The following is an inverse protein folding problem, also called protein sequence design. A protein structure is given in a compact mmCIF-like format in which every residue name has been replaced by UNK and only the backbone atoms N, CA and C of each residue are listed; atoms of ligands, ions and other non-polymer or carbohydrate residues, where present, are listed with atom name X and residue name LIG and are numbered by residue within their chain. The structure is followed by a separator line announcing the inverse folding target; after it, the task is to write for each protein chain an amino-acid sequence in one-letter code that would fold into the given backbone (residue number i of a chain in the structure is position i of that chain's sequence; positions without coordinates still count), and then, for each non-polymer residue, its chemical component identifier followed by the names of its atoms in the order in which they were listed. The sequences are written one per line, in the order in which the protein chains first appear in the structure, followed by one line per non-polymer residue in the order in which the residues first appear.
data_IF_171120200628
#
_entry.id   IF_171120200628
#
_cell.length_a   1.000
_cell.length_b   1.000
_cell.length_c   1.000
_cell.angle_alpha   90.00
_cell.angle_beta   90.00
_cell.angle_gamma   90.00
#
_symmetry.space_group_name_H-M   'P 1'
#
loop_
_entity.id
_entity.type
_entity.pdbx_description
1 polymer ?
#
# COMPACT_ATOMS: atom_id res chain seq x y z
N UNK A 1 -2.14 24.74 14.35
CA UNK A 1 -2.14 25.57 13.35
C UNK A 1 -2.95 24.21 12.51
N UNK A 2 -3.64 24.56 11.72
CA UNK A 2 -4.35 23.44 10.67
C UNK A 2 -3.35 23.08 9.28
N UNK A 3 -3.38 21.72 9.04
CA UNK A 3 -2.36 21.15 8.40
C UNK A 3 -3.64 21.26 6.87
N UNK A 4 -3.08 21.89 6.01
CA UNK A 4 -3.56 22.07 4.47
C UNK A 4 -3.40 20.78 3.87
N UNK A 5 -3.89 19.41 3.24
CA UNK A 5 -3.79 18.51 2.48
C UNK A 5 -4.39 18.45 1.38
N UNK A 6 -3.27 17.95 0.56
CA UNK A 6 -3.99 17.97 -0.92
C UNK A 6 -3.52 17.00 -1.35
N UNK A 7 -4.03 15.87 -1.60
CA UNK A 7 -3.57 14.45 -1.89
C UNK A 7 -3.24 14.36 -3.32
N UNK A 8 -2.36 13.74 -3.85
CA UNK A 8 -2.10 13.11 -5.21
C UNK A 8 -2.50 11.80 -5.29
N UNK A 9 -2.95 11.59 -6.57
CA UNK A 9 -3.04 9.87 -6.83
C UNK A 9 -1.91 9.03 -6.42
N UNK A 10 -0.62 9.92 -6.80
CA UNK A 10 0.62 8.90 -6.07
C UNK A 10 0.67 8.35 -4.70
N UNK A 11 0.19 9.40 -3.98
CA UNK A 11 0.51 9.29 -2.55
C UNK A 11 -0.79 7.69 -2.47
N UNK A 12 -2.10 7.97 -2.58
CA UNK A 12 -2.85 7.25 -2.48
C UNK A 12 -2.62 5.41 -3.09
N UNK A 13 -1.67 5.82 -4.47
CA UNK A 13 -1.16 4.25 -4.80
C UNK A 13 -0.25 3.74 -3.76
N UNK A 14 0.58 4.49 -3.71
CA UNK A 14 1.64 4.47 -2.56
C UNK A 14 0.98 3.46 -1.32
N UNK A 15 0.47 3.48 -0.89
CA UNK A 15 -0.59 3.54 0.74
C UNK A 15 -0.84 2.06 -0.12
N UNK A 16 -1.90 2.04 -1.06
CA UNK A 16 -2.38 0.44 -1.33
C UNK A 16 -1.22 -0.31 -1.78
N UNK A 17 -0.53 0.39 -2.48
CA UNK A 17 0.77 -0.77 -2.74
C UNK A 17 1.41 -1.48 -1.33
N UNK A 18 1.58 -0.37 -0.46
CA UNK A 18 2.13 -1.13 0.44
C UNK A 18 1.09 -2.21 1.26
N UNK A 19 -0.29 -1.85 1.30
CA UNK A 19 -1.13 -2.65 2.38
C UNK A 19 -1.17 -3.84 0.96
N UNK A 20 -0.79 -3.79 0.06
CA UNK A 20 -0.78 -5.32 -0.38
C UNK A 20 0.50 -6.26 -0.50
N UNK A 21 1.51 -4.96 -0.34
CA UNK A 21 2.63 -5.81 -0.41
C UNK A 21 3.00 -6.96 0.81
N UNK A 22 2.57 -5.87 2.17
CA UNK A 22 2.94 -6.73 3.46
C UNK A 22 1.89 -7.53 3.49
N UNK A 23 0.20 -7.65 3.30
CA UNK A 23 -0.35 -8.83 3.30
C UNK A 23 0.58 -10.08 2.65
N UNK A 24 -0.33 -10.98 3.65
CA UNK A 24 -0.57 -12.68 3.83
C UNK A 24 -0.76 -12.85 2.38
N UNK A 25 -2.11 -12.04 1.61
CA UNK A 25 -2.38 -12.74 0.44
C UNK A 25 -1.42 -12.35 -0.54
N UNK A 26 -0.48 -11.30 -0.45
CA UNK A 26 0.25 -11.30 -1.76
C UNK A 26 1.42 -12.19 -1.27
N UNK A 27 2.02 -12.42 -0.22
CA UNK A 27 2.79 -13.00 -0.01
C UNK A 27 2.69 -14.61 -0.41
N UNK A 28 1.12 -15.13 -0.30
CA UNK A 28 1.05 -16.51 -1.05
C UNK A 28 0.59 -16.80 -2.43
N UNK A 29 0.41 -15.27 -3.19
CA UNK A 29 -0.03 -15.45 -4.23
C UNK A 29 1.34 -15.21 -4.83
N UNK A 30 2.34 -14.74 -4.46
CA UNK A 30 4.04 -14.61 -5.55
C UNK A 30 4.45 -15.83 -5.30
N UNK A 31 4.61 -16.68 -3.99
CA UNK A 31 4.42 -17.79 -3.76
C UNK A 31 4.21 -19.00 -5.16
N UNK A 32 2.70 -19.18 -4.70
CA UNK A 32 2.40 -19.52 -6.00
C UNK A 32 3.08 -19.33 -7.40
N UNK A 33 2.41 -18.00 -7.98
CA UNK A 33 3.28 -17.76 -8.85
C UNK A 33 4.77 -17.97 -9.15
N UNK A 34 5.37 -18.29 -8.51
CA UNK A 34 6.90 -19.13 -8.38
C UNK A 34 6.70 -20.75 -8.89
N UNK A 35 6.09 -20.98 -8.29
CA UNK A 35 5.95 -22.32 -8.67
C UNK A 35 4.80 -22.79 -9.38
N UNK A 36 4.02 -21.98 -10.48
CA UNK A 36 3.37 -22.07 -11.36
C UNK A 36 4.26 -22.68 -12.56
N UNK A 37 5.18 -21.92 -13.24
CA UNK A 37 5.97 -22.44 -14.40
C UNK A 37 6.70 -23.39 -13.74
N UNK A 38 6.98 -23.95 -13.28
CA UNK A 38 8.11 -24.96 -12.63
C UNK A 38 7.65 -25.81 -12.82
N UNK A 39 6.36 -26.11 -12.06
CA UNK A 39 5.39 -27.46 -12.02
C UNK A 39 4.76 -27.50 -13.44
N UNK A 40 4.60 -26.86 -13.88
CA UNK A 40 3.98 -26.96 -15.29
C UNK A 40 5.47 -27.31 -16.55
N UNK A 41 6.35 -26.95 -16.41
CA UNK A 41 7.62 -27.63 -16.89
C UNK A 41 8.08 -28.73 -16.81
N UNK A 42 7.89 -29.02 -15.44
CA UNK A 42 8.23 -30.24 -14.67
C UNK A 42 7.25 -31.65 -15.41
N UNK A 43 5.50 -31.06 -15.56
CA UNK A 43 4.73 -31.78 -16.14
C UNK A 43 5.29 -31.93 -17.64
N UNK A 44 5.33 -31.39 -18.93
CA UNK A 44 5.48 -31.05 -19.57
C UNK A 44 6.53 -32.37 -19.97
N UNK A 45 7.92 -31.93 -19.19
CA UNK A 45 8.84 -33.12 -19.66
C UNK A 45 8.55 -34.41 -19.12
N UNK A 46 7.43 -34.62 -18.09
CA UNK A 46 7.06 -36.16 -17.64
C UNK A 46 6.26 -36.54 -18.84
N UNK A 47 5.60 -35.79 -19.45
CA UNK A 47 4.40 -35.90 -20.84
C UNK A 47 5.49 -36.63 -21.88
N UNK A 48 6.28 -35.88 -22.60
CA UNK A 48 7.06 -36.18 -23.15
C UNK A 48 7.96 -37.25 -23.33
N UNK A 49 7.82 -38.48 -24.05
CA UNK A 49 8.37 -39.81 -24.52
C UNK A 49 9.18 -39.56 -25.53
N UNK A 50 10.96 -40.19 -25.62
CA UNK A 50 11.02 -40.64 -24.20
C UNK A 50 11.75 -39.24 -23.25
N UNK A 51 11.84 -39.42 -21.94
CA UNK A 51 12.26 -38.47 -21.25
C UNK A 51 13.46 -38.31 -21.69
N UNK A 52 13.91 -36.94 -22.19
CA UNK A 52 15.42 -36.63 -22.80
C UNK A 52 15.85 -35.79 -22.00
N UNK A 53 17.35 -36.38 -21.12
CA UNK A 53 17.90 -35.50 -20.18
C UNK A 53 18.00 -33.97 -20.38
N UNK A 54 18.37 -33.80 -21.67
CA UNK A 54 18.44 -32.61 -22.71
C UNK A 54 16.81 -31.62 -22.31
N UNK A 55 15.49 -32.67 -22.43
CA UNK A 55 14.41 -31.67 -22.02
C UNK A 55 14.35 -31.11 -20.40
N UNK A 56 14.82 -32.12 -19.41
CA UNK A 56 15.13 -31.96 -18.11
C UNK A 56 16.37 -30.41 -17.96
N UNK A 57 17.07 -30.71 -18.55
CA UNK A 57 17.95 -29.63 -18.28
C UNK A 57 17.09 -28.09 -18.68
N UNK A 58 16.65 -27.70 -20.18
CA UNK A 58 15.88 -27.03 -20.25
C UNK A 58 14.85 -26.51 -19.31
N UNK A 59 13.94 -27.44 -19.10
CA UNK A 59 12.76 -27.39 -17.97
C UNK A 59 13.50 -26.63 -17.12
N UNK A 60 14.55 -26.80 -15.94
CA UNK A 60 15.30 -26.76 -14.96
C UNK A 60 15.50 -24.80 -15.00
N UNK A 61 16.43 -24.50 -16.12
CA UNK A 61 16.70 -23.36 -17.23
C UNK A 61 15.61 -22.57 -16.69
N UNK A 62 14.66 -22.95 -17.70
CA UNK A 62 13.32 -22.08 -17.60
C UNK A 62 13.05 -21.87 -16.15
N UNK A 63 12.89 -22.73 -15.24
CA UNK A 63 12.01 -22.13 -13.89
C UNK A 63 13.20 -21.56 -13.04
N UNK A 64 14.52 -21.98 -13.45
CA UNK A 64 15.37 -20.78 -12.83
C UNK A 64 15.11 -19.35 -13.24
N UNK A 65 15.11 -19.36 -14.64
CA UNK A 65 14.89 -17.82 -15.30
C UNK A 65 13.68 -17.16 -14.26
N UNK A 66 12.75 -18.20 -14.63
CA UNK A 66 11.34 -17.50 -14.14
C UNK A 66 11.13 -17.38 -12.37
N UNK A 67 11.73 -17.99 -11.35
CA UNK A 67 11.61 -18.02 -10.69
C UNK A 67 12.46 -16.75 -9.57
N UNK A 68 13.55 -16.20 -10.45
CA UNK A 68 14.45 -15.17 -10.27
C UNK A 68 13.50 -13.80 -11.26
N UNK A 69 12.70 -14.10 -12.20
CA UNK A 69 12.26 -12.78 -12.80
C UNK A 69 10.84 -12.69 -12.06
N UNK A 70 9.80 -13.52 -11.79
CA UNK A 70 8.84 -13.41 -11.41
C UNK A 70 8.16 -12.20 -10.02
N UNK A 71 8.87 -12.13 -9.44
CA UNK A 71 8.72 -11.47 -8.20
C UNK A 71 8.89 -9.87 -8.73
N UNK A 72 9.64 -9.77 -9.74
CA UNK A 72 9.73 -7.70 -10.33
C UNK A 72 8.60 -7.95 -11.02
N UNK A 73 8.13 -8.75 -11.86
CA UNK A 73 7.04 -8.95 -12.83
C UNK A 73 5.62 -8.66 -12.04
N UNK A 74 5.89 -9.62 -10.87
CA UNK A 74 4.35 -9.37 -10.34
C UNK A 74 4.25 -8.27 -9.64
N UNK A 75 5.00 -7.41 -9.11
CA UNK A 75 4.92 -6.05 -8.88
C UNK A 75 4.63 -5.39 -9.58
N UNK A 76 5.06 -5.19 -10.96
CA UNK A 76 5.28 -4.18 -11.53
C UNK A 76 4.04 -4.42 -12.16
N UNK A 77 3.52 -5.65 -12.41
CA UNK A 77 1.79 -5.88 -12.68
C UNK A 77 0.53 -5.13 -11.79
N UNK A 78 0.75 -5.88 -10.42
CA UNK A 78 -0.12 -5.31 -9.54
C UNK A 78 0.00 -3.93 -9.38
N UNK A 79 1.33 -2.53 -9.13
CA UNK A 79 1.20 -1.56 -9.74
C UNK A 79 1.00 -0.95 -10.79
N UNK A 80 0.79 -1.33 -11.97
CA UNK A 80 0.19 -0.83 -12.94
C UNK A 80 -1.80 -1.30 -13.14
N UNK A 81 -1.69 -2.22 -12.18
CA UNK A 81 -3.14 -2.42 -11.85
C UNK A 81 -4.19 -1.06 -11.40
N UNK A 82 -3.12 -1.32 -10.21
CA UNK A 82 -3.63 0.01 -8.59
C UNK A 82 -3.40 1.22 -9.74
N UNK A 83 -2.31 1.85 -10.23
CA UNK A 83 -2.33 2.96 -10.89
C UNK A 83 -3.58 3.23 -12.03
N UNK A 84 -3.90 1.94 -12.48
CA UNK A 84 -4.72 2.21 -13.52
C UNK A 84 -6.54 2.44 -13.16
N UNK A 85 -6.77 1.72 -12.08
CA UNK A 85 -7.58 1.59 -10.51
C UNK A 85 -8.00 3.31 -10.27
N UNK A 86 -6.71 3.54 -9.68
CA UNK A 86 -6.91 5.29 -9.48
C UNK A 86 -7.09 6.10 -10.02
N UNK A 87 -6.34 6.00 -11.17
CA UNK A 87 -7.05 6.97 -12.34
C UNK A 87 -8.27 6.78 -13.08
N UNK A 88 -8.33 5.62 -13.01
CA UNK A 88 -9.91 5.71 -13.10
C UNK A 88 -10.88 6.09 -12.36
N UNK A 89 -10.68 5.26 -10.84
CA UNK A 89 -12.01 6.55 -10.20
C UNK A 89 -11.46 8.03 -10.12
N UNK A 90 -10.33 8.35 -10.38
CA UNK A 90 -10.14 9.29 -10.09
C UNK A 90 -10.80 10.66 -11.32
N UNK A 91 -11.42 9.85 -12.52
CA UNK A 91 -11.70 10.02 -13.74
C UNK A 91 -12.94 10.30 -13.78
N UNK A 92 -14.09 9.37 -12.60
CA UNK A 92 -15.35 9.17 -11.90
C UNK A 92 -15.54 9.87 -11.09
N UNK A 93 -15.29 9.96 -10.01
CA UNK A 93 -15.20 10.42 -8.77
C UNK A 93 -13.69 10.95 -7.70
N UNK A 94 -13.38 12.11 -7.52
CA UNK A 94 -12.38 12.83 -7.49
C UNK A 94 -12.95 13.57 -6.14
N UNK A 95 -13.73 12.61 -5.43
CA UNK A 95 -13.59 13.21 -3.91
C UNK A 95 -12.54 13.12 -3.11
N UNK A 96 -11.48 11.67 -3.09
CA UNK A 96 -10.76 11.56 -2.62
C UNK A 96 -9.32 12.45 -3.06
N UNK A 97 -9.35 12.80 -3.96
CA UNK A 97 -8.35 14.32 -3.97
C UNK A 97 -8.57 15.68 -3.37
N UNK A 98 -10.05 15.49 -3.16
CA UNK A 98 -10.05 17.03 -2.71
C UNK A 98 -9.02 16.99 -1.62
N UNK A 99 -8.77 18.50 -1.42
CA UNK A 99 -8.16 19.14 -0.53
C UNK A 99 -8.34 19.54 1.06
N UNK A 100 -8.45 18.86 2.09
CA UNK A 100 -8.69 18.78 3.38
C UNK A 100 -8.08 19.04 4.61
N UNK A 101 -8.35 19.74 5.47
CA UNK A 101 -7.69 20.63 6.46
C UNK A 101 -7.96 19.85 7.77
N UNK A 102 -6.79 19.11 8.17
CA UNK A 102 -6.39 18.73 9.95
C UNK A 102 -6.61 19.41 10.61
N UNK A 103 -6.96 19.60 11.42
CA UNK A 103 -6.89 20.31 13.10
C UNK A 103 -6.26 19.06 14.39
N UNK A 104 -5.95 19.21 15.22
CA UNK A 104 -5.42 18.18 16.11
C UNK A 104 -6.57 18.62 17.49
N UNK A 105 -6.85 17.47 17.81
CA UNK A 105 -8.33 17.54 18.91
C UNK A 105 -7.46 17.11 20.12
N UNK A 106 -8.48 17.46 20.96
CA UNK A 106 -8.06 15.80 22.02
C UNK A 106 -8.04 14.38 21.97
N UNK A 107 -7.22 13.88 22.26
CA UNK A 107 -7.30 12.57 22.02
C UNK A 107 -7.62 11.79 20.15
N UNK A 108 -7.29 13.01 19.64
CA UNK A 108 -7.49 12.62 17.60
C UNK A 108 -7.41 13.35 17.24
N UNK A 109 -7.50 13.32 15.54
CA UNK A 109 -7.46 14.12 14.62
C UNK A 109 -8.76 13.96 13.73
N UNK A 110 -9.03 15.64 13.90
CA UNK A 110 -10.38 16.05 12.94
C UNK A 110 -10.00 16.73 11.59
N UNK A 111 -10.76 16.29 10.33
CA UNK A 111 -10.50 16.42 9.00
C UNK A 111 -11.32 17.36 8.77
N UNK A 112 -11.16 18.24 7.71
CA UNK A 112 -12.67 18.96 7.24
C UNK A 112 -11.99 19.33 5.64
N UNK A 113 -13.69 19.34 4.80
CA UNK A 113 -13.21 18.67 3.53
C UNK A 113 -14.72 19.20 2.77
N UNK A 114 -14.64 20.49 2.38
CA UNK A 114 -15.82 21.39 2.30
C UNK A 114 -16.70 21.19 3.20
N UNK A 115 -17.79 20.91 3.30
CA UNK A 115 -18.53 21.05 4.57
C UNK A 115 -18.66 19.97 5.76
N UNK A 116 -18.01 18.77 5.35
CA UNK A 116 -17.87 17.64 5.46
C UNK A 116 -16.99 17.99 6.54
N UNK A 117 -16.99 17.20 8.09
CA UNK A 117 -16.25 17.16 9.18
C UNK A 117 -16.29 15.60 9.17
N UNK A 118 -14.71 15.15 9.20
CA UNK A 118 -14.05 13.53 9.97
C UNK A 118 -13.67 13.46 11.07
N UNK A 119 -14.03 12.86 12.19
CA UNK A 119 -12.75 12.52 13.17
C UNK A 119 -12.63 10.81 13.24
N UNK A 120 -10.93 11.36 13.78
CA UNK A 120 -10.30 9.43 13.89
C UNK A 120 -9.97 9.79 15.62
N UNK A 121 -10.93 8.98 16.84
CA UNK A 121 -9.86 9.39 18.02
C UNK A 121 -8.74 8.43 18.09
N UNK A 122 -7.78 8.49 18.88
CA UNK A 122 -6.69 7.72 18.65
C UNK A 122 -7.03 5.99 19.29
N UNK A 123 -7.67 6.25 20.14
CA UNK A 123 -8.49 4.92 20.80
C UNK A 123 -9.40 3.89 20.13
N UNK A 124 -9.80 4.97 18.94
CA UNK A 124 -10.40 3.77 17.73
C UNK A 124 -10.13 4.30 16.34
N UNK A 125 -8.78 3.73 16.52
CA UNK A 125 -8.69 3.69 15.01
C UNK A 125 -8.26 2.04 14.49
N UNK A 126 -8.04 1.96 13.38
CA UNK A 126 -7.98 0.09 12.70
C UNK A 126 -6.63 -0.10 12.11
N UNK A 127 -6.26 1.03 11.44
CA UNK A 127 -4.79 1.19 10.85
C UNK A 127 -3.98 2.49 11.23
N UNK A 128 -2.78 2.32 11.57
CA UNK A 128 -1.84 3.78 11.66
C UNK A 128 -0.77 2.93 11.08
N UNK A 129 -0.16 4.32 10.39
CA UNK A 129 0.97 3.52 9.05
C UNK A 129 1.83 4.81 9.14
N UNK A 130 3.13 4.41 9.54
CA UNK A 130 3.91 5.51 9.05
C UNK A 130 5.03 5.14 8.34
N UNK A 131 5.31 6.37 7.39
CA UNK A 131 6.93 6.16 6.50
C UNK A 131 7.46 7.14 6.43
N UNK A 132 8.52 7.09 5.67
CA UNK A 132 9.33 8.38 5.63
C UNK A 132 8.94 9.11 4.90
N UNK A 133 7.57 9.18 3.71
CA UNK A 133 6.98 9.87 2.73
C UNK A 133 5.46 10.32 3.46
N UNK A 134 4.72 9.56 3.98
CA UNK A 134 2.97 9.45 4.58
C UNK A 134 3.15 8.98 5.92
N UNK A 135 2.05 10.07 6.48
CA UNK A 135 1.47 9.38 7.73
C UNK A 135 -0.32 8.70 7.32
N UNK A 136 -0.37 7.18 7.23
CA UNK A 136 -1.67 7.00 6.96
C UNK A 136 -2.47 6.47 8.28
N UNK A 137 -4.05 6.94 8.58
CA UNK A 137 -4.88 6.92 9.69
C UNK A 137 -5.51 6.32 9.21
N UNK A 138 -6.64 5.28 9.74
CA UNK A 138 -7.54 4.94 9.26
C UNK A 138 -8.94 4.71 10.59
N UNK A 139 -9.94 5.36 10.87
CA UNK A 139 -10.88 5.00 11.91
C UNK A 139 -11.45 3.19 11.55
N UNK A 140 -12.15 3.06 12.44
CA UNK A 140 -12.77 2.21 13.06
C UNK A 140 -13.75 1.92 11.91
N UNK A 141 -14.59 2.97 11.96
CA UNK A 141 -16.00 3.12 11.05
C UNK A 141 -15.34 2.88 9.12
N UNK A 142 -13.91 3.15 9.27
CA UNK A 142 -14.05 3.71 7.64
C UNK A 142 -14.31 4.72 6.84
N UNK A 143 -15.22 6.02 7.53
CA UNK A 143 -15.89 6.77 7.29
C UNK A 143 -14.49 7.54 6.25
N UNK A 144 -13.41 7.58 6.98
CA UNK A 144 -12.76 8.49 5.99
C UNK A 144 -10.89 8.52 6.27
N UNK A 145 -10.19 8.13 5.46
CA UNK A 145 -8.91 7.93 5.13
C UNK A 145 -8.10 9.19 5.21
N UNK A 146 -7.35 9.79 6.71
CA UNK A 146 -6.25 10.29 7.00
C UNK A 146 -5.07 10.01 6.14
N UNK A 147 -5.04 10.54 4.90
CA UNK A 147 -3.57 10.58 4.01
C UNK A 147 -2.65 11.51 4.54
N UNK A 148 -2.17 11.63 5.02
CA UNK A 148 -0.72 12.96 5.12
C UNK A 148 0.62 12.91 4.77
N UNK A 149 0.85 13.30 3.99
CA UNK A 149 1.88 13.05 2.95
C UNK A 149 2.76 14.12 3.12
N UNK A 150 4.25 13.91 2.58
CA UNK A 150 5.54 14.82 3.61
C UNK A 150 5.35 16.24 2.53
N UNK A 151 5.10 16.00 1.62
CA UNK A 151 5.16 17.26 0.83
C UNK A 151 3.88 17.92 1.30
N UNK A 152 2.89 17.70 2.39
CA UNK A 152 2.29 18.63 2.88
C UNK A 152 3.00 20.06 4.33
N UNK A 153 4.06 19.76 4.17
CA UNK A 153 4.95 20.16 5.39
C UNK A 153 6.24 21.49 3.99
N UNK A 154 6.48 21.81 4.92
CA UNK A 154 7.55 23.09 3.85
C UNK A 154 8.36 22.34 4.54
N UNK A 155 8.96 21.43 5.13
CA UNK A 155 10.63 21.12 5.40
C UNK A 155 10.40 19.56 6.13
N UNK A 156 11.05 18.77 5.70
CA UNK A 156 10.98 17.47 6.29
C UNK A 156 11.43 17.14 7.40
N UNK A 157 12.05 18.65 8.05
CA UNK A 157 11.96 18.56 9.74
C UNK A 157 10.66 18.98 10.37
N UNK A 158 10.10 19.69 9.66
CA UNK A 158 8.62 19.98 9.96
C UNK A 158 7.74 18.23 9.78
N UNK A 159 7.81 17.51 9.18
CA UNK A 159 7.16 16.26 8.90
C UNK A 159 7.75 15.35 10.29
N UNK A 160 8.77 14.98 10.20
CA UNK A 160 9.36 14.41 11.18
C UNK A 160 9.08 14.69 12.56
N UNK A 161 9.16 16.04 13.09
CA UNK A 161 8.21 16.88 14.17
C UNK A 161 6.97 16.51 14.35
N UNK A 162 6.36 16.66 13.36
CA UNK A 162 5.00 16.21 13.22
C UNK A 162 4.30 14.64 13.54
N UNK A 163 4.98 13.53 12.97
CA UNK A 163 5.22 12.29 13.10
C UNK A 163 5.69 11.76 14.60
N UNK A 164 6.70 12.53 15.12
CA UNK A 164 7.02 12.06 16.29
C UNK A 164 5.90 12.83 17.72
N UNK A 165 5.64 13.62 17.46
CA UNK A 165 4.59 14.17 17.57
C UNK A 165 2.88 13.25 18.12
N UNK A 166 2.93 12.68 17.02
CA UNK A 166 1.86 12.24 16.63
C UNK A 166 1.85 10.65 17.50
N UNK A 167 2.95 10.72 17.03
CA UNK A 167 3.37 8.74 17.84
C UNK A 167 2.98 8.46 18.94
N UNK A 168 4.06 9.53 19.47
CA UNK A 168 3.73 9.79 21.36
C UNK A 168 2.57 9.71 21.78
N UNK A 169 1.85 10.46 20.97
CA UNK A 169 -0.01 10.63 21.26
C UNK A 169 -0.73 9.55 21.31
N UNK A 170 -0.10 9.11 20.36
CA UNK A 170 -0.66 7.41 19.70
C UNK A 170 -0.73 6.51 21.12
N UNK A 171 0.83 6.17 21.46
CA UNK A 171 1.39 5.44 22.26
C UNK A 171 0.40 5.77 23.64
N UNK A 172 -0.01 6.93 23.93
CA UNK A 172 -0.60 7.05 25.48
C UNK A 172 -1.71 6.77 25.42
N UNK A 173 -2.58 7.35 24.18
CA UNK A 173 -4.07 6.80 23.80
C UNK A 173 -4.34 5.22 24.37
N UNK A 174 -3.62 4.43 23.09
CA UNK A 174 -3.28 2.74 23.29
C UNK A 174 -2.93 2.41 24.71
N UNK A 175 -2.09 3.13 25.68
CA UNK A 175 -1.35 2.58 26.62
C UNK A 175 -2.33 2.19 28.08
N UNK A 176 -3.20 3.42 27.68
CA UNK A 176 -4.39 3.85 28.67
C UNK A 176 -5.52 2.63 28.33
#
# INVERSE_FOLDING_TARGET
MPIIIKPKVEDYIKVALRGIYTGKSFKRSLWMQRLTLPVIAMLLVLLAKPIVPLNVLIAAVISAVWIYFIPELFKKNIRKKIERAFLAKASTDSSFLQEYKIDKIEGGLEAFRGENRFIVLFDNMSEYNVEDDYIYILSQDKEFDFLIPSHAFKTKEEFEGFKEALDRQIQIAIRK
#
